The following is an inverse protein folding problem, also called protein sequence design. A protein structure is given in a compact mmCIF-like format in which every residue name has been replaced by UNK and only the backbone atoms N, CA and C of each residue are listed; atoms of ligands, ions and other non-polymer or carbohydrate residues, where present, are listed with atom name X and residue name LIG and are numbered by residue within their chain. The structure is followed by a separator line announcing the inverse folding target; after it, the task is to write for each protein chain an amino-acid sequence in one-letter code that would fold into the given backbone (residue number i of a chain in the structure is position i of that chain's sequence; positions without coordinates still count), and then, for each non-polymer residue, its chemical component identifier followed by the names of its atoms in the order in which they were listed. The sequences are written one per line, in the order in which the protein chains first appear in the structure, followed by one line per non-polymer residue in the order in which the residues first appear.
data_IF_002377648846
#
_entry.id   IF_002377648846
#
_cell.length_a   1.000
_cell.length_b   1.000
_cell.length_c   1.000
_cell.angle_alpha   90.00
_cell.angle_beta   90.00
_cell.angle_gamma   90.00
#
_symmetry.space_group_name_H-M   'P 1'
#
loop_
_entity.id
_entity.type
_entity.pdbx_description
1 polymer ?
#
# COMPACT_ATOMS: atom_id res chain seq x y z
N UNK A 1 -8.08 -25.43 2.50
CA UNK A 1 -7.22 -24.73 3.56
C UNK A 1 -7.94 -23.29 3.54
N UNK A 2 -7.42 -22.91 4.99
CA UNK A 2 -8.97 -21.93 5.51
C UNK A 2 -7.40 -20.25 5.62
N UNK A 3 -8.19 -19.38 5.38
CA UNK A 3 -7.64 -18.15 5.48
C UNK A 3 -6.36 -18.23 7.10
N UNK A 4 -5.09 -17.77 6.35
CA UNK A 4 -3.97 -18.09 7.84
C UNK A 4 -4.25 -16.59 8.51
N UNK A 5 -4.84 -17.10 9.69
CA UNK A 5 -4.90 -16.09 10.86
C UNK A 5 -3.45 -15.07 11.18
N UNK A 6 -3.02 -13.99 10.94
CA UNK A 6 -1.86 -13.15 11.53
C UNK A 6 -2.05 -12.91 12.82
N UNK A 7 -2.99 -13.50 13.42
CA UNK A 7 -3.08 -12.82 14.98
C UNK A 7 -1.76 -12.64 15.75
N UNK A 8 -0.63 -13.33 15.60
CA UNK A 8 0.83 -13.36 15.93
C UNK A 8 1.40 -11.79 15.97
N UNK A 9 0.69 -11.17 14.67
CA UNK A 9 1.28 -9.99 14.23
C UNK A 9 0.91 -8.90 15.08
N UNK A 10 -0.40 -9.11 15.56
CA UNK A 10 -1.34 -7.80 16.00
C UNK A 10 -1.18 -7.67 17.23
N UNK A 11 -0.58 -6.41 18.09
CA UNK A 11 -0.93 -6.00 18.82
C UNK A 11 -2.27 -5.36 19.56
N UNK A 12 -2.76 -5.34 20.87
CA UNK A 12 -3.38 -4.67 21.69
C UNK A 12 -2.77 -2.97 21.20
N UNK A 13 -4.39 -2.24 20.60
CA UNK A 13 -4.31 -0.86 20.40
C UNK A 13 -3.70 -0.38 21.99
N UNK A 14 -3.50 0.94 21.83
CA UNK A 14 -3.16 1.58 22.67
C UNK A 14 -4.32 2.74 22.83
N UNK A 15 -5.11 3.49 23.79
CA UNK A 15 -5.97 4.15 24.22
C UNK A 15 -7.07 4.54 23.28
N UNK A 16 -8.03 5.05 23.22
CA UNK A 16 -9.03 4.81 23.04
C UNK A 16 -9.91 3.78 22.29
N UNK A 17 -8.90 3.58 21.40
CA UNK A 17 -9.12 2.88 20.19
C UNK A 17 -9.18 1.00 20.90
N UNK A 18 -8.96 0.57 21.96
CA UNK A 18 -9.35 -0.51 22.61
C UNK A 18 -10.53 -0.75 23.27
N UNK A 19 -11.53 0.15 22.87
CA UNK A 19 -13.17 -0.33 23.21
C UNK A 19 -13.70 -0.45 22.03
N UNK A 20 -13.03 -0.59 20.60
CA UNK A 20 -13.40 -0.91 19.32
C UNK A 20 -13.15 -2.72 19.58
N UNK A 21 -14.11 -3.11 19.20
CA UNK A 21 -14.07 -4.35 19.08
C UNK A 21 -14.16 -4.47 17.62
N UNK A 22 -12.48 -4.98 17.29
CA UNK A 22 -12.38 -4.94 15.64
C UNK A 22 -12.06 -6.73 15.26
N UNK A 23 -12.58 -6.85 14.51
CA UNK A 23 -12.72 -8.17 13.70
C UNK A 23 -11.15 -9.02 13.41
N UNK A 24 -10.64 -9.72 13.77
CA UNK A 24 -9.43 -10.10 14.36
C UNK A 24 -9.04 -10.84 12.71
N UNK A 25 -9.95 -11.03 11.60
CA UNK A 25 -9.51 -11.94 10.67
C UNK A 25 -9.53 -10.53 9.57
N UNK A 26 -7.78 -10.53 9.10
CA UNK A 26 -7.66 -10.05 8.03
C UNK A 26 -6.74 -11.00 7.03
N UNK A 27 -6.97 -10.57 5.59
CA UNK A 27 -6.21 -11.24 4.77
C UNK A 27 -5.15 -10.29 3.88
N UNK A 28 -4.07 -11.27 3.84
CA UNK A 28 -2.51 -10.27 3.31
C UNK A 28 -2.74 -11.07 2.09
N UNK A 29 -2.74 -10.37 0.73
CA UNK A 29 -3.09 -10.39 -0.40
C UNK A 29 -1.62 -10.47 -1.37
N UNK A 30 -0.64 -9.90 -0.48
CA UNK A 30 0.85 -10.10 -0.88
C UNK A 30 1.71 -9.33 0.35
N UNK A 31 2.72 -10.18 0.14
CA UNK A 31 4.00 -9.74 1.04
C UNK A 31 5.16 -9.96 -0.39
N UNK A 32 5.95 -8.92 -0.67
CA UNK A 32 7.36 -9.33 -1.06
C UNK A 32 8.39 -8.49 -0.84
N UNK A 33 9.46 -8.71 -1.20
CA UNK A 33 10.83 -8.00 -0.59
C UNK A 33 11.58 -7.70 -1.68
N UNK A 34 12.25 -6.82 -2.11
CA UNK A 34 12.99 -6.02 -2.80
C UNK A 34 14.33 -5.45 -2.54
N UNK A 35 15.58 -5.70 -3.27
CA UNK A 35 16.39 -4.77 -2.81
C UNK A 35 16.56 -3.92 -3.96
N UNK A 36 16.51 -2.46 -3.17
CA UNK A 36 16.60 -1.19 -4.27
C UNK A 36 17.83 -0.45 -4.05
N UNK A 37 19.32 -1.04 -3.43
CA UNK A 37 20.27 -0.68 -3.01
C UNK A 37 21.13 -1.48 -2.05
N UNK A 38 22.10 -1.41 -2.13
CA UNK A 38 23.58 -2.47 -1.72
C UNK A 38 22.65 -2.74 -0.19
N UNK A 39 22.60 -1.78 0.59
CA UNK A 39 22.22 -2.02 2.29
C UNK A 39 20.17 -1.42 2.32
N UNK A 40 19.79 -1.66 1.13
CA UNK A 40 17.96 -1.03 1.26
C UNK A 40 17.30 -2.18 0.69
N UNK A 41 16.44 -3.08 1.77
CA UNK A 41 15.45 -3.73 0.89
C UNK A 41 14.22 -3.02 1.03
N UNK A 42 13.45 -3.29 0.45
CA UNK A 42 11.99 -2.54 0.30
C UNK A 42 10.71 -3.53 0.58
N UNK A 43 9.77 -3.83 1.24
CA UNK A 43 9.12 -4.41 2.10
C UNK A 43 7.58 -3.95 1.10
N UNK A 44 7.04 -4.68 0.60
CA UNK A 44 5.32 -4.38 0.06
C UNK A 44 4.34 -4.95 0.71
N UNK A 45 3.60 -4.69 1.78
CA UNK A 45 2.40 -5.50 1.84
C UNK A 45 1.25 -5.04 1.58
N UNK A 46 0.91 -5.46 0.82
CA UNK A 46 -0.83 -5.66 0.99
C UNK A 46 -1.98 -6.43 1.43
N UNK A 47 -2.84 -5.92 1.88
CA UNK A 47 -4.19 -6.94 2.51
C UNK A 47 -5.34 -5.86 2.25
N UNK A 48 -6.72 -6.82 2.46
CA UNK A 48 -7.68 -5.92 2.80
C UNK A 48 -7.27 -4.89 4.34
N UNK A 49 -7.29 -5.08 5.37
CA UNK A 49 -7.04 -4.52 6.51
C UNK A 49 -5.76 -4.86 7.08
N UNK A 50 -4.86 -3.98 8.11
CA UNK A 50 -4.09 -4.79 9.18
C UNK A 50 -4.33 -4.08 10.91
N UNK A 51 -4.05 -5.10 11.48
CA UNK A 51 -4.21 -4.77 12.75
C UNK A 51 -2.95 -3.41 13.09
N UNK A 52 -2.91 -2.85 14.56
CA UNK A 52 -2.08 -2.54 14.87
C UNK A 52 -1.02 -3.01 15.17
N UNK A 53 -0.02 -1.83 14.79
CA UNK A 53 1.51 -2.97 14.18
C UNK A 53 1.35 -4.03 13.89
N UNK A 54 0.72 -4.60 12.90
CA UNK A 54 0.79 -6.07 12.19
C UNK A 54 1.76 -5.38 11.52
N UNK A 55 1.91 -4.68 9.95
CA UNK A 55 2.61 -4.79 9.23
C UNK A 55 4.07 -4.35 9.92
N UNK A 56 4.48 -3.59 11.08
CA UNK A 56 6.10 -3.73 10.99
C UNK A 56 6.27 -5.06 11.99
N UNK A 57 5.36 -5.92 12.69
CA UNK A 57 5.55 -6.75 12.90
C UNK A 57 6.11 -8.09 12.54
N UNK A 58 5.37 -7.74 10.92
CA UNK A 58 5.32 -8.86 10.03
C UNK A 58 7.04 -8.57 9.51
N UNK A 59 7.27 -7.33 8.91
CA UNK A 59 8.88 -6.88 8.72
C UNK A 59 9.74 -6.89 10.11
N UNK A 60 9.46 -6.70 10.89
CA UNK A 60 10.79 -7.04 12.34
C UNK A 60 10.70 -8.45 12.51
N UNK A 61 10.05 -9.90 12.05
CA UNK A 61 10.30 -11.15 12.07
C UNK A 61 10.90 -11.14 10.85
N UNK A 62 10.76 -10.98 9.64
CA UNK A 62 11.49 -11.61 8.39
C UNK A 62 12.87 -10.56 8.63
N UNK A 63 12.79 -9.31 8.97
CA UNK A 63 14.55 -8.84 9.78
C UNK A 63 14.87 -9.98 10.24
N UNK A 64 14.68 -10.46 10.92
CA UNK A 64 15.19 -11.38 12.25
C UNK A 64 15.47 -12.51 11.58
N UNK A 65 14.32 -13.29 10.72
CA UNK A 65 14.47 -14.60 9.66
C UNK A 65 16.29 -14.45 8.97
N UNK A 66 15.89 -12.83 7.96
CA UNK A 66 17.12 -12.86 7.18
C UNK A 66 18.66 -12.75 8.18
N UNK A 67 18.08 -12.07 9.62
CA UNK A 67 19.81 -11.79 9.87
C UNK A 67 20.20 -13.43 11.18
N UNK A 68 19.23 -14.08 10.92
CA UNK A 68 19.68 -15.60 11.69
C UNK A 68 19.15 -15.40 13.19
N UNK A 69 18.33 -14.67 13.52
CA UNK A 69 17.63 -14.15 14.84
C UNK A 69 16.72 -15.00 15.25
N UNK A 70 16.01 -15.27 13.80
CA UNK A 70 14.72 -15.81 14.39
C UNK A 70 14.66 -17.22 13.17
N UNK A 71 14.44 -18.47 13.52
CA UNK A 71 14.73 -19.68 12.86
C UNK A 71 12.73 -19.19 11.96
N UNK A 72 12.96 -20.12 10.77
CA UNK A 72 12.00 -19.90 9.21
C UNK A 72 10.83 -20.54 10.48
N UNK A 73 10.57 -21.39 10.24
CA UNK A 73 9.72 -22.78 11.29
C UNK A 73 9.15 -21.78 12.29
N UNK A 74 9.66 -21.07 13.22
CA UNK A 74 8.90 -20.29 14.27
C UNK A 74 7.98 -19.55 13.26
N UNK A 75 8.80 -18.61 12.34
CA UNK A 75 7.39 -17.31 11.83
C UNK A 75 6.57 -18.48 10.99
N UNK A 76 6.49 -19.81 10.48
CA UNK A 76 5.51 -20.65 9.97
C UNK A 76 4.63 -21.28 11.24
N UNK A 77 5.49 -21.55 12.48
CA UNK A 77 4.46 -21.70 13.48
C UNK A 77 3.64 -20.76 13.86
N UNK A 78 3.76 -19.51 14.15
CA UNK A 78 3.44 -18.41 14.63
C UNK A 78 2.43 -17.81 13.78
N UNK A 79 2.33 -18.21 12.44
CA UNK A 79 1.41 -17.61 11.09
C UNK A 79 0.17 -19.30 11.22
N UNK A 80 0.41 -20.94 11.76
CA UNK A 80 -0.25 -21.44 12.12
C UNK A 80 -1.40 -21.57 13.48
N UNK A 81 -0.17 -20.57 14.86
CA UNK A 81 -1.11 -20.64 16.09
C UNK A 81 -1.21 -20.02 16.13
N UNK A 82 -0.87 -18.81 15.58
CA UNK A 82 -1.62 -16.95 15.93
C UNK A 82 -0.95 -16.47 17.29
N UNK A 83 0.13 -17.13 17.34
CA UNK A 83 1.44 -16.47 18.78
C UNK A 83 2.67 -16.94 18.70
N UNK A 84 3.68 -15.98 19.06
CA UNK A 84 5.00 -16.45 19.00
C UNK A 84 5.52 -17.07 20.19
N UNK A 85 6.48 -18.32 19.99
CA UNK A 85 6.88 -18.84 21.60
C UNK A 85 7.20 -18.03 22.18
N UNK A 86 6.88 -18.16 23.91
CA UNK A 86 7.20 -16.69 24.58
C UNK A 86 8.50 -16.97 24.93
N UNK A 87 9.47 -17.65 24.33
CA UNK A 87 10.99 -17.14 24.82
C UNK A 87 12.10 -16.33 24.17
N UNK A 88 10.88 -15.53 23.21
CA UNK A 88 11.68 -14.27 22.32
C UNK A 88 12.02 -12.86 23.25
N UNK A 89 12.89 -13.14 23.53
CA UNK A 89 13.15 -11.82 24.90
C UNK A 89 12.83 -10.49 23.87
N UNK A 90 13.20 -10.24 22.49
CA UNK A 90 13.14 -9.36 21.62
C UNK A 90 12.12 -9.24 20.98
N UNK A 91 11.79 -7.49 20.52
CA UNK A 91 10.51 -6.98 20.64
C UNK A 91 10.97 -7.32 18.99
N UNK A 92 9.69 -7.64 18.24
CA UNK A 92 9.39 -7.66 16.67
C UNK A 92 9.14 -6.61 15.86
N UNK A 93 8.56 -5.53 16.43
CA UNK A 93 8.20 -4.24 16.06
C UNK A 93 9.54 -3.54 15.29
N UNK A 94 9.27 -3.56 13.64
CA UNK A 94 10.38 -2.41 13.38
C UNK A 94 10.09 -1.52 13.64
N UNK A 95 11.27 -0.43 13.39
CA UNK A 95 11.16 1.14 13.69
C UNK A 95 9.91 1.59 12.74
N UNK A 96 9.31 3.15 13.10
CA UNK A 96 7.84 3.31 12.25
C UNK A 96 8.32 4.41 11.70
N UNK A 97 9.54 5.02 11.36
CA UNK A 97 10.01 5.77 10.16
C UNK A 97 10.03 5.48 8.96
N UNK A 98 10.48 3.72 8.27
CA UNK A 98 10.43 3.18 7.16
C UNK A 98 9.01 2.91 6.73
N UNK A 99 7.77 3.11 7.30
CA UNK A 99 6.81 2.46 7.21
C UNK A 99 5.60 3.95 6.62
N UNK A 100 5.72 3.43 5.35
CA UNK A 100 4.62 4.47 4.56
C UNK A 100 3.32 3.92 3.88
N UNK A 101 1.63 4.38 4.26
CA UNK A 101 1.03 4.08 2.89
C UNK A 101 0.86 4.34 1.59
N UNK A 102 1.29 3.70 1.29
CA UNK A 102 1.76 3.60 -0.78
C UNK A 102 0.42 3.96 -1.35
N UNK A 103 -0.66 3.09 -1.16
CA UNK A 103 -1.63 3.31 -2.29
C UNK A 103 -3.28 2.23 -1.46
N UNK A 104 -4.06 3.06 -1.52
CA UNK A 104 -5.32 2.84 -1.22
C UNK A 104 -6.16 1.99 -2.68
N UNK A 105 -7.07 1.01 -2.58
CA UNK A 105 -7.43 0.40 -3.50
C UNK A 105 -8.97 0.81 -3.54
N UNK A 106 -10.30 1.17 -4.10
CA UNK A 106 -11.35 1.28 -4.04
C UNK A 106 -11.81 0.59 -5.32
N UNK A 107 -12.83 -0.18 -5.34
CA UNK A 107 -13.47 -0.53 -6.06
C UNK A 107 -14.49 0.25 -6.73
N UNK A 108 -14.71 1.03 -6.42
CA UNK A 108 -15.44 2.88 -7.22
C UNK A 108 -14.82 3.85 -7.09
N UNK A 109 -14.66 4.68 -7.49
CA UNK A 109 -13.75 5.78 -7.51
C UNK A 109 -14.86 6.44 -6.08
N UNK A 110 -14.01 7.12 -5.04
CA UNK A 110 -14.96 7.65 -3.87
C UNK A 110 -14.96 9.44 -4.10
N UNK A 111 -14.55 9.41 -5.35
CA UNK A 111 -14.52 11.18 -5.52
C UNK A 111 -15.40 11.39 -6.96
N UNK A 112 -16.63 12.07 -6.39
CA UNK A 112 -17.20 12.68 -7.51
C UNK A 112 -16.29 13.60 -8.71
N UNK A 113 -16.79 12.79 -9.88
CA UNK A 113 -16.08 13.35 -10.77
C UNK A 113 -16.37 14.92 -10.78
N UNK A 114 -15.77 15.90 -11.12
CA UNK A 114 -15.58 17.39 -10.94
C UNK A 114 -15.80 17.90 -12.81
N UNK A 115 -16.92 18.61 -13.05
CA UNK A 115 -17.37 19.23 -14.31
C UNK A 115 -15.90 20.03 -14.35
N UNK A 116 -14.93 20.44 -14.04
CA UNK A 116 -14.21 20.90 -14.28
C UNK A 116 -12.68 20.68 -15.23
N UNK A 117 -12.71 18.95 -14.88
CA UNK A 117 -11.40 18.46 -15.17
C UNK A 117 -11.54 18.06 -16.52
N UNK A 118 -12.99 17.98 -17.17
CA UNK A 118 -12.80 17.63 -18.36
C UNK A 118 -12.16 18.06 -19.19
N UNK A 119 -12.47 19.52 -18.98
CA UNK A 119 -11.14 20.50 -20.47
C UNK A 119 -10.29 20.28 -20.12
N UNK A 120 -9.58 20.21 -18.94
CA UNK A 120 -7.95 20.26 -18.76
C UNK A 120 -7.36 18.70 -19.17
N UNK A 121 -8.27 17.52 -19.23
CA UNK A 121 -7.56 16.50 -19.80
C UNK A 121 -8.03 16.07 -21.28
N UNK A 122 -8.94 16.91 -21.97
CA UNK A 122 -8.98 16.78 -23.37
C UNK A 122 -8.03 18.05 -23.65
N UNK A 123 -7.74 18.80 -23.37
CA UNK A 123 -6.49 19.81 -23.45
C UNK A 123 -5.23 18.81 -23.62
N UNK A 124 -4.62 18.06 -22.76
CA UNK A 124 -3.33 16.76 -22.78
C UNK A 124 -3.78 15.76 -23.85
N UNK A 125 -4.75 15.43 -24.01
CA UNK A 125 -4.84 13.91 -25.37
C UNK A 125 -5.09 14.91 -26.91
N UNK A 126 -4.40 15.81 -26.74
CA UNK A 126 -4.64 16.86 -28.56
C UNK A 126 -3.02 17.03 -28.64
N UNK A 127 -2.46 16.28 -28.35
CA UNK A 127 -0.58 16.44 -28.98
C UNK A 127 -0.27 15.59 -30.73
N UNK A 128 -1.55 15.91 -31.32
CA UNK A 128 -1.17 15.78 -32.53
C UNK A 128 -1.02 17.42 -33.52
N UNK A 129 0.63 17.11 -33.77
CA UNK A 129 1.09 18.38 -34.42
C UNK A 129 0.34 18.89 -35.94
N UNK A 130 -0.47 17.62 -36.22
CA UNK A 130 -1.12 17.90 -37.63
C UNK A 130 -2.39 18.60 -37.47
N UNK A 131 -3.15 19.03 -36.39
CA UNK A 131 -4.83 19.87 -36.49
C UNK A 131 -4.09 21.68 -36.23
N UNK A 132 -2.86 21.67 -36.12
CA UNK A 132 -2.25 23.06 -35.87
C UNK A 132 -2.28 23.74 -36.86
N UNK A 133 -2.68 23.52 -38.79
CA UNK A 133 -2.30 24.17 -40.07
C UNK A 133 -3.86 24.45 -40.15
N UNK A 134 -4.77 23.56 -39.76
CA UNK A 134 -6.01 23.91 -40.44
C UNK A 134 -6.81 25.54 -39.87
N UNK A 135 -6.27 25.87 -38.63
CA UNK A 135 -6.80 27.02 -37.99
C UNK A 135 -6.15 28.68 -38.43
N UNK A 136 -5.21 28.53 -38.70
CA UNK A 136 -4.34 29.64 -39.39
C UNK A 136 -5.18 29.91 -41.13
N UNK A 137 -5.80 29.32 -41.51
CA UNK A 137 -6.65 29.37 -42.53
C UNK A 137 -7.88 30.16 -42.87
N UNK A 138 -8.30 29.33 -41.27
CA UNK A 138 -9.83 29.76 -40.75
C UNK A 138 -10.16 31.30 -40.40
N UNK A 139 -8.97 31.95 -39.99
CA UNK A 139 -8.80 33.38 -39.52
C UNK A 139 -8.77 34.34 -40.69
N UNK A 140 -8.17 34.04 -41.47
CA UNK A 140 -8.23 34.84 -42.87
C UNK A 140 -9.54 35.17 -43.69
N UNK A 141 -10.10 34.72 -43.47
CA UNK A 141 -11.49 34.50 -44.11
C UNK A 141 -13.02 35.41 -43.52
N UNK A 142 -12.27 35.81 -42.24
CA UNK A 142 -13.68 36.14 -41.46
C UNK A 142 -13.07 37.84 -41.60
N UNK A 143 -12.18 38.67 -42.16
CA UNK A 143 -11.18 39.79 -42.22
C UNK A 143 -12.17 40.82 -43.82
N UNK A 144 -12.76 40.15 -44.39
CA UNK A 144 -13.34 40.57 -46.06
C UNK A 144 -15.03 40.82 -45.87
N UNK A 145 -15.71 40.88 -44.71
CA UNK A 145 -17.13 41.96 -45.09
C UNK A 145 -17.07 42.60 -44.01
N UNK A 146 -16.42 43.60 -44.27
CA UNK A 146 -17.73 45.10 -44.24
C UNK A 146 -16.97 46.08 -45.53
#
# INVERSE_FOLDING_TARGET
RGTPSFAAFGNTPRGAERKVDVDPLCTLRMVQVRQIGPDMYQFRVRGDRFMYKMVRNIVGALVRVGSGQLAAEELERALVHGEFARSHSLPLTAPAHGLVLHRVLYEKSPFKASERVDGLLQGLRTTDPRQRRLRRAASSLSDKRS
#
